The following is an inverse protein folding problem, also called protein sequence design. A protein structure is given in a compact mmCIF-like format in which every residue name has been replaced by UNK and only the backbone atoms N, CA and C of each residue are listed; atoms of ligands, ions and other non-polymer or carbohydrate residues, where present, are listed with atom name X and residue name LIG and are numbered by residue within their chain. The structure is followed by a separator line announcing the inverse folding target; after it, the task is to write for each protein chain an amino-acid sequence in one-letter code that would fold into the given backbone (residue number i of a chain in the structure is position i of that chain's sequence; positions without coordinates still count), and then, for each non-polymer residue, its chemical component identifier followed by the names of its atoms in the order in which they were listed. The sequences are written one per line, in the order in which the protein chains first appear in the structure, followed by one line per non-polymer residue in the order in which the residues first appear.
data_IF_459960534086
#
_entry.id   IF_459960534086
#
_cell.length_a   1.000
_cell.length_b   1.000
_cell.length_c   1.000
_cell.angle_alpha   90.00
_cell.angle_beta   90.00
_cell.angle_gamma   90.00
#
_symmetry.space_group_name_H-M   'P 1'
#
loop_
_entity.id
_entity.type
_entity.pdbx_description
1 polymer ?
#
# COMPACT_ATOMS: atom_id res chain seq x y z
N UNK A 1 -1.82 -14.12 -17.70
CA UNK A 1 -2.22 -13.04 -17.74
C UNK A 1 -3.51 -12.57 -16.62
N UNK A 2 -3.48 -12.29 -14.91
CA UNK A 2 -4.21 -12.82 -14.30
C UNK A 2 -5.11 -11.33 -14.55
N UNK A 3 -4.86 -10.28 -14.90
CA UNK A 3 -4.91 -8.96 -14.68
C UNK A 3 -5.41 -8.37 -16.08
N UNK A 4 -5.76 -9.34 -17.14
CA UNK A 4 -6.07 -8.61 -18.31
C UNK A 4 -7.64 -7.70 -18.59
N UNK A 5 -7.48 -6.38 -18.68
CA UNK A 5 -8.73 -6.19 -19.35
C UNK A 5 -8.92 -5.71 -17.45
N UNK A 6 -8.07 -5.90 -16.52
CA UNK A 6 -8.57 -4.91 -15.25
C UNK A 6 -8.19 -3.54 -14.64
N UNK A 7 -8.59 -2.75 -14.41
CA UNK A 7 -8.55 -1.76 -14.10
C UNK A 7 -7.72 -1.51 -12.62
N UNK A 8 -6.63 -1.33 -12.56
CA UNK A 8 -5.64 -1.34 -11.47
C UNK A 8 -5.26 0.21 -10.87
N UNK A 9 -5.50 0.78 -9.46
CA UNK A 9 -5.56 1.91 -8.88
C UNK A 9 -3.88 1.49 -8.06
N UNK A 10 -3.15 2.20 -8.12
CA UNK A 10 -1.90 2.25 -6.81
C UNK A 10 -1.34 3.56 -6.68
N UNK A 11 -1.70 3.51 -5.23
CA UNK A 11 -2.10 4.56 -4.35
C UNK A 11 -0.03 4.83 -3.95
N UNK A 12 0.61 6.05 -4.00
CA UNK A 12 1.89 5.95 -3.67
C UNK A 12 2.94 5.16 -5.02
N UNK A 13 2.09 5.55 -6.03
CA UNK A 13 2.60 4.96 -6.96
C UNK A 13 3.62 5.28 -8.03
N UNK A 14 4.23 6.29 -7.42
CA UNK A 14 5.34 7.61 -8.32
C UNK A 14 7.05 6.51 -7.75
N UNK A 15 6.66 5.56 -6.37
CA UNK A 15 8.27 4.94 -6.13
C UNK A 15 7.72 3.43 -5.31
N UNK A 16 9.02 3.12 -5.56
CA UNK A 16 9.59 1.82 -4.27
C UNK A 16 8.45 0.81 -4.22
N UNK A 17 7.56 0.71 -3.64
CA UNK A 17 6.54 -1.02 -3.44
C UNK A 17 5.50 -0.60 -4.59
N UNK A 18 5.12 0.52 -4.06
CA UNK A 18 4.04 1.11 -5.67
C UNK A 18 4.76 0.53 -6.64
N UNK A 19 5.14 1.37 -7.11
CA UNK A 19 5.61 1.20 -8.71
C UNK A 19 6.18 -0.12 -9.11
N UNK A 20 7.15 -1.25 -8.04
CA UNK A 20 7.45 -2.50 -8.33
C UNK A 20 6.35 -3.26 -8.49
N UNK A 21 5.17 -2.92 -8.18
CA UNK A 21 3.63 -3.66 -7.59
C UNK A 21 2.91 -2.87 -8.71
N UNK A 22 3.06 -1.96 -9.38
CA UNK A 22 2.44 -1.29 -10.27
C UNK A 22 2.61 -2.27 -11.89
N UNK A 23 3.96 -2.12 -11.98
CA UNK A 23 5.01 -2.73 -12.92
C UNK A 23 4.76 -4.32 -13.15
N UNK A 24 4.48 -5.15 -11.94
CA UNK A 24 3.58 -6.29 -11.76
C UNK A 24 2.96 -6.19 -12.56
N UNK A 25 1.63 -5.98 -12.47
CA UNK A 25 0.24 -5.37 -12.45
C UNK A 25 0.49 -5.46 -14.25
N UNK A 26 1.12 -4.39 -14.36
CA UNK A 26 1.02 -4.13 -15.93
C UNK A 26 1.43 -5.34 -16.90
N UNK A 27 2.62 -6.06 -16.44
CA UNK A 27 3.00 -7.26 -17.05
C UNK A 27 2.42 -8.17 -16.90
N UNK A 28 1.15 -8.37 -16.34
CA UNK A 28 0.22 -9.32 -16.37
C UNK A 28 -1.33 -8.49 -16.70
N UNK A 29 -0.98 -8.09 -17.67
CA UNK A 29 -2.06 -6.84 -18.45
C UNK A 29 -3.32 -6.28 -18.25
N UNK A 30 -2.93 -5.85 -16.90
CA UNK A 30 -3.50 -5.18 -15.94
C UNK A 30 -3.43 -3.32 -16.76
N UNK A 31 -4.80 -2.70 -16.64
CA UNK A 31 -4.42 -1.18 -16.97
C UNK A 31 -4.17 -0.42 -15.83
N UNK A 32 -3.60 0.54 -15.93
CA UNK A 32 -2.92 1.05 -14.23
C UNK A 32 -3.43 2.38 -14.03
N UNK A 33 -3.62 2.87 -13.01
CA UNK A 33 -3.61 4.25 -12.50
C UNK A 33 -3.12 4.31 -11.59
N UNK A 34 -1.66 5.32 -11.64
CA UNK A 34 -0.43 5.32 -10.81
C UNK A 34 -0.90 6.54 -10.23
N UNK A 35 -1.53 6.77 -9.03
CA UNK A 35 -1.69 7.77 -8.05
C UNK A 35 -0.71 8.03 -7.30
N UNK A 36 -0.53 9.70 -7.13
CA UNK A 36 0.88 9.79 -6.06
C UNK A 36 1.00 11.22 -5.93
N UNK A 37 1.09 11.94 -4.77
CA UNK A 37 1.14 13.34 -4.55
C UNK A 37 2.37 13.90 -5.42
N UNK A 38 3.50 13.24 -6.19
CA UNK A 38 4.26 13.69 -6.75
C UNK A 38 4.03 13.26 -8.29
N UNK A 39 3.55 14.27 -8.67
CA UNK A 39 3.03 14.62 -10.19
C UNK A 39 3.81 13.61 -11.51
N UNK A 40 5.29 14.30 -11.15
CA UNK A 40 6.28 14.28 -12.35
C UNK A 40 6.81 12.72 -11.81
N UNK A 41 6.82 12.17 -10.81
CA UNK A 41 6.84 10.51 -10.19
C UNK A 41 5.82 9.70 -10.98
N UNK A 42 4.69 10.12 -10.33
CA UNK A 42 3.38 9.28 -11.57
C UNK A 42 3.49 9.35 -12.95
N UNK A 43 3.63 10.85 -13.91
CA UNK A 43 3.76 10.53 -15.34
C UNK A 43 4.88 9.74 -15.86
N UNK A 44 6.16 9.74 -14.87
CA UNK A 44 7.34 9.12 -15.01
C UNK A 44 6.93 7.50 -15.36
N UNK A 45 6.33 7.20 -14.40
CA UNK A 45 6.07 5.41 -14.32
C UNK A 45 4.98 5.21 -15.28
N UNK A 46 3.64 6.18 -15.39
CA UNK A 46 2.85 5.70 -16.22
C UNK A 46 3.31 5.74 -17.81
N UNK A 47 4.16 6.72 -17.94
CA UNK A 47 4.85 6.36 -19.30
C UNK A 47 5.68 5.30 -19.43
N UNK A 48 6.11 4.68 -18.59
CA UNK A 48 7.23 3.39 -18.79
C UNK A 48 6.02 2.28 -19.20
N UNK A 49 4.87 2.22 -19.07
CA UNK A 49 4.14 1.23 -18.50
C UNK A 49 3.03 1.34 -19.88
N UNK A 50 2.62 -0.13 -20.77
CA UNK A 50 1.69 0.12 -21.66
C UNK A 50 0.30 0.56 -21.81
N UNK A 51 -0.24 0.70 -20.77
CA UNK A 51 -1.78 1.27 -20.58
C UNK A 51 -1.41 1.87 -19.13
N UNK A 52 -1.51 3.11 -18.85
CA UNK A 52 -1.53 3.59 -17.39
C UNK A 52 -1.68 4.90 -17.84
N UNK A 53 -2.74 5.33 -16.79
CA UNK A 53 -2.72 7.21 -16.67
C UNK A 53 -2.06 7.49 -15.08
N UNK A 54 -1.56 8.32 -15.43
CA UNK A 54 -0.95 8.99 -14.38
C UNK A 54 -1.84 10.75 -13.91
N UNK A 55 -2.33 10.02 -12.06
CA UNK A 55 -3.20 10.66 -11.60
C UNK A 55 -2.70 11.58 -10.09
N UNK A 56 -2.29 12.62 -10.31
CA UNK A 56 -2.21 13.76 -8.79
C UNK A 56 -3.05 13.31 -8.18
N UNK A 57 -2.80 13.12 -7.10
CA UNK A 57 -3.44 12.39 -5.35
C UNK A 57 -3.20 12.50 -4.46
N UNK A 58 -3.33 13.96 -3.45
CA UNK A 58 -2.83 13.49 -1.65
C UNK A 58 -3.89 12.52 -1.24
N UNK A 59 -4.13 11.45 -1.01
CA UNK A 59 -4.16 10.53 -0.19
C UNK A 59 -5.04 11.07 1.33
N UNK A 60 -4.60 12.12 1.85
CA UNK A 60 -4.62 12.66 3.40
C UNK A 60 -5.72 14.05 2.78
N UNK A 61 -6.43 13.85 1.42
CA UNK A 61 -7.38 14.61 1.45
C UNK A 61 -8.80 14.08 0.62
N UNK A 62 -9.57 14.38 1.29
CA UNK A 62 -11.07 13.73 0.83
C UNK A 62 -11.42 13.89 -0.74
N UNK A 63 -11.14 15.43 -1.15
CA UNK A 63 -11.64 15.54 -2.33
C UNK A 63 -10.71 15.03 -3.40
N UNK A 64 -9.01 15.18 -2.88
CA UNK A 64 -8.49 14.55 -4.18
C UNK A 64 -8.41 13.34 -4.24
N UNK A 65 -8.69 12.63 -3.04
CA UNK A 65 -8.84 11.10 -3.47
C UNK A 65 -10.05 10.79 -4.50
N UNK A 66 -11.19 11.29 -4.31
CA UNK A 66 -12.56 11.48 -4.87
C UNK A 66 -12.14 12.09 -6.38
N UNK A 67 -11.68 12.72 -6.37
CA UNK A 67 -11.52 13.36 -7.68
C UNK A 67 -10.42 12.20 -8.64
N UNK A 68 -9.51 11.38 -7.89
CA UNK A 68 -8.47 11.29 -8.43
C UNK A 68 -9.33 9.80 -8.80
N UNK A 69 -9.97 8.93 -8.28
CA UNK A 69 -11.01 7.70 -8.38
C UNK A 69 -11.70 7.81 -9.60
N UNK A 70 -12.64 9.23 -9.70
CA UNK A 70 -13.50 9.65 -10.70
C UNK A 70 -12.19 10.06 -12.02
N UNK A 71 -11.44 10.54 -12.42
CA UNK A 71 -10.86 10.19 -13.57
C UNK A 71 -10.45 9.15 -13.86
N UNK A 72 -10.08 7.89 -13.11
CA UNK A 72 -9.76 6.57 -13.18
C UNK A 72 -11.00 6.17 -13.84
N UNK A 73 -12.28 6.25 -13.33
CA UNK A 73 -13.36 5.91 -14.23
C UNK A 73 -14.10 6.49 -15.27
N UNK A 74 -13.66 7.65 -15.00
CA UNK A 74 -13.75 7.86 -16.23
C UNK A 74 -13.36 7.71 -17.47
N UNK A 75 -11.61 7.12 -17.55
CA UNK A 75 -10.65 6.86 -18.83
C UNK A 75 -11.11 5.69 -18.89
N UNK A 76 -11.46 4.75 -17.86
CA UNK A 76 -11.54 3.21 -18.28
C UNK A 76 -13.05 2.42 -17.87
N UNK A 77 -13.98 2.91 -17.61
CA UNK A 77 -15.27 3.26 -17.26
C UNK A 77 -15.43 1.91 -16.37
N UNK A 78 -14.78 1.49 -14.89
CA UNK A 78 -14.31 0.88 -14.02
C UNK A 78 -13.00 0.76 -13.30
N UNK A 79 -13.33 0.42 -12.06
CA UNK A 79 -12.30 -0.15 -10.94
C UNK A 79 -12.63 -1.36 -10.85
N UNK A 80 -11.26 -2.48 -10.74
CA UNK A 80 -11.45 -3.59 -10.05
C UNK A 80 -10.48 -3.46 -8.96
N UNK A 81 -9.48 -2.98 -9.03
CA UNK A 81 -8.22 -3.37 -8.03
C UNK A 81 -7.70 -2.25 -7.67
N UNK A 82 -7.83 -2.08 -6.07
CA UNK A 82 -7.32 -0.98 -5.90
C UNK A 82 -5.55 -1.85 -4.42
N UNK A 83 -4.64 -1.18 -5.09
CA UNK A 83 -3.34 -1.20 -3.97
C UNK A 83 -3.25 -0.17 -3.47
N UNK A 84 -3.96 0.02 -2.43
CA UNK A 84 -3.88 0.79 -1.21
C UNK A 84 -2.93 0.93 -0.03
N UNK A 85 -1.92 1.86 -0.87
CA UNK A 85 -0.09 1.87 -0.46
C UNK A 85 0.07 2.86 0.04
N UNK A 86 0.13 4.43 -0.56
CA UNK A 86 0.46 5.59 -0.10
C UNK A 86 0.62 5.46 1.77
N UNK A 87 1.51 5.89 1.83
CA UNK A 87 2.00 5.83 3.08
C UNK A 87 3.25 6.82 3.79
N UNK A 88 3.25 7.51 5.13
CA UNK A 88 4.52 7.97 5.50
C UNK A 88 5.29 6.99 6.70
N UNK A 89 6.25 7.13 7.19
CA UNK A 89 6.71 6.39 8.41
C UNK A 89 6.96 7.28 9.66
N UNK A 90 6.78 9.06 9.39
CA UNK A 90 6.94 9.94 9.87
C UNK A 90 7.97 9.61 11.10
N UNK A 91 7.75 10.81 12.11
CA UNK A 91 9.55 10.93 12.71
C UNK A 91 9.51 10.23 14.09
N UNK A 92 10.61 9.64 14.37
CA UNK A 92 11.01 8.49 15.66
C UNK A 92 11.10 9.60 16.37
N UNK A 93 10.25 9.14 17.61
CA UNK A 93 10.29 10.08 18.81
C UNK A 93 9.72 8.79 19.98
N UNK A 94 9.72 9.63 21.42
CA UNK A 94 9.12 8.68 22.17
C UNK A 94 7.80 9.41 22.41
N UNK A 95 6.70 8.50 22.80
CA UNK A 95 5.64 8.67 23.17
C UNK A 95 5.29 9.54 23.44
N UNK A 96 5.97 10.35 25.16
CA UNK A 96 5.32 11.34 26.07
C UNK A 96 6.44 12.67 25.07
N UNK A 97 7.18 12.72 24.18
CA UNK A 97 7.83 13.72 23.55
C UNK A 97 6.94 14.17 22.27
N UNK A 98 6.39 13.29 21.69
CA UNK A 98 5.63 12.95 20.32
C UNK A 98 5.17 14.90 20.04
N UNK A 99 5.92 15.14 18.76
CA UNK A 99 5.23 16.46 18.23
C UNK A 99 3.67 16.03 18.00
N UNK A 100 2.81 17.05 18.20
CA UNK A 100 1.37 16.53 17.91
C UNK A 100 1.35 16.89 16.42
N UNK A 101 2.52 17.71 15.79
CA UNK A 101 2.00 17.75 13.91
C UNK A 101 2.55 16.79 13.20
N UNK A 102 3.73 16.17 13.81
CA UNK A 102 4.11 15.03 13.17
C UNK A 102 2.82 13.37 13.58
N UNK A 103 1.94 14.01 14.91
CA UNK A 103 1.01 12.27 14.48
C UNK A 103 0.08 12.92 14.06
N UNK A 104 -0.53 14.32 13.93
CA UNK A 104 -1.69 14.68 12.60
C UNK A 104 -1.60 14.45 11.19
N UNK A 105 0.44 14.63 10.99
CA UNK A 105 0.69 14.13 9.54
C UNK A 105 0.47 12.54 9.70
N UNK A 106 1.28 12.27 10.33
CA UNK A 106 1.13 10.43 9.59
C UNK A 106 -0.60 10.24 10.36
N UNK A 107 -1.25 10.59 10.97
CA UNK A 107 -2.82 10.28 11.44
C UNK A 107 -3.40 10.39 9.74
N UNK A 108 -3.38 11.56 9.37
CA UNK A 108 -3.99 12.38 7.82
C UNK A 108 -3.21 11.48 6.66
N UNK A 109 -2.37 10.73 6.93
CA UNK A 109 -1.61 10.38 5.54
C UNK A 109 -2.12 8.71 5.55
N UNK A 110 -1.82 8.33 6.71
CA UNK A 110 -1.74 6.61 6.57
C UNK A 110 -3.28 6.24 6.90
N UNK A 111 -3.73 6.92 8.18
CA UNK A 111 -5.42 6.12 8.58
C UNK A 111 -6.23 6.82 7.93
N UNK A 112 -6.40 8.60 8.07
CA UNK A 112 -7.74 8.96 7.53
C UNK A 112 -7.53 8.81 5.33
N UNK A 113 -6.32 8.60 5.07
CA UNK A 113 -5.68 8.65 3.78
C UNK A 113 -6.40 7.34 3.02
N UNK A 114 -6.14 6.52 4.17
CA UNK A 114 -6.60 4.71 3.59
C UNK A 114 -7.83 4.98 3.61
N UNK A 115 -8.84 5.92 4.88
CA UNK A 115 -9.96 5.11 4.62
C UNK A 115 -10.60 6.10 3.56
N UNK A 116 -10.31 7.12 3.25
CA UNK A 116 -10.65 8.05 1.86
C UNK A 116 -11.14 7.06 0.74
N UNK A 117 -9.56 6.27 0.39
CA UNK A 117 -9.04 5.55 -0.65
C UNK A 117 -10.74 4.30 -0.77
N UNK A 118 -10.82 3.59 0.60
CA UNK A 118 -11.40 2.66 0.77
C UNK A 118 -13.13 3.12 0.63
N UNK A 119 -13.53 4.26 1.16
CA UNK A 119 -14.38 4.88 0.65
C UNK A 119 -15.02 5.10 -0.69
N UNK A 120 -14.27 5.76 -1.24
CA UNK A 120 -14.79 6.28 -2.94
C UNK A 120 -14.19 5.28 -4.05
N UNK A 121 -13.23 4.37 -3.38
CA UNK A 121 -12.74 3.04 -4.24
C UNK A 121 -14.03 1.74 -3.91
N UNK A 122 -14.39 1.78 -3.00
CA UNK A 122 -15.55 0.73 -3.10
C UNK A 122 -16.92 0.83 -3.28
N UNK A 123 -17.06 2.23 -3.53
CA UNK A 123 -18.07 3.21 -4.10
C UNK A 123 -18.24 2.83 -5.77
N UNK A 124 -16.80 3.15 -6.64
CA UNK A 124 -16.86 2.93 -7.75
C UNK A 124 -16.62 1.50 -7.64
N UNK A 125 -16.17 0.36 -7.24
CA UNK A 125 -16.34 -1.12 -7.72
C UNK A 125 -17.78 -1.82 -7.43
N UNK A 126 -18.63 -1.13 -6.34
CA UNK A 126 -20.01 -1.58 -6.53
C UNK A 126 -20.58 -0.76 -8.01
N UNK A 127 -20.30 -0.31 -8.31
CA UNK A 127 -20.52 0.75 -9.47
C UNK A 127 -20.31 -0.96 -10.90
N UNK A 128 -19.08 -1.09 -10.48
CA UNK A 128 -18.53 -2.12 -11.81
C UNK A 128 -19.21 -3.34 -11.74
N UNK A 129 -19.36 -4.07 -10.40
CA UNK A 129 -19.74 -5.34 -10.10
C UNK A 129 -18.85 -6.33 -9.18
N UNK A 130 -18.23 -5.29 -8.49
CA UNK A 130 -16.88 -6.05 -7.57
C UNK A 130 -15.71 -5.69 -7.52
N UNK A 131 -14.89 -5.68 -6.68
CA UNK A 131 -13.44 -6.00 -6.89
C UNK A 131 -12.73 -6.28 -5.77
N UNK A 132 -11.36 -5.99 -5.76
CA UNK A 132 -10.01 -6.47 -4.81
C UNK A 132 -9.36 -5.02 -4.31
N UNK A 133 -9.30 -5.05 -2.42
CA UNK A 133 -8.66 -4.01 -2.50
C UNK A 133 -7.51 -4.59 -1.85
N UNK A 134 -6.51 -4.55 -1.79
CA UNK A 134 -4.98 -4.73 -1.04
C UNK A 134 -4.71 -3.35 -0.02
N UNK A 135 -4.78 -3.39 1.55
CA UNK A 135 -4.20 -2.13 1.72
C UNK A 135 -2.56 -2.25 2.44
N UNK A 136 -1.79 -1.75 2.31
CA UNK A 136 -0.65 -1.63 2.96
C UNK A 136 -0.58 -1.28 4.56
N UNK A 137 -0.78 -2.70 5.31
CA UNK A 137 -0.08 -2.00 6.65
C UNK A 137 1.40 -2.73 7.14
N UNK A 138 1.55 -2.79 8.13
CA UNK A 138 2.66 -3.34 8.60
C UNK A 138 3.38 -4.17 9.84
N UNK A 139 4.51 -4.97 9.79
CA UNK A 139 4.66 -5.63 10.87
C UNK A 139 4.45 -4.69 12.30
N UNK A 140 4.42 -3.52 12.25
CA UNK A 140 4.20 -2.34 13.26
C UNK A 140 2.81 -2.51 13.47
N UNK A 141 1.97 -2.94 12.87
CA UNK A 141 0.66 -2.97 12.81
C UNK A 141 -0.07 -4.24 13.80
N UNK A 142 0.96 -5.16 13.68
CA UNK A 142 0.96 -5.89 14.37
C UNK A 142 1.40 -6.53 15.47
N UNK A 143 2.44 -5.87 15.59
CA UNK A 143 3.05 -6.16 17.19
C UNK A 143 3.51 -4.96 17.20
N UNK A 144 4.03 -4.27 18.54
CA UNK A 144 4.39 -2.61 18.84
C UNK A 144 6.04 -2.45 18.54
N UNK A 145 6.36 -1.66 18.32
CA UNK A 145 7.98 -0.73 17.89
C UNK A 145 8.06 0.43 18.89
N UNK A 146 8.95 0.83 19.45
CA UNK A 146 9.20 2.08 19.98
C UNK A 146 9.78 3.17 19.12
N UNK A 147 9.01 4.30 19.82
CA UNK A 147 9.40 5.99 19.09
C UNK A 147 9.10 5.88 17.49
N UNK A 148 7.30 5.45 17.08
CA UNK A 148 6.78 4.94 15.85
C UNK A 148 5.34 4.91 16.05
N UNK A 149 5.06 5.71 17.61
CA UNK A 149 3.55 5.39 17.82
C UNK A 149 2.80 5.96 17.07
N UNK A 150 2.96 7.05 16.23
CA UNK A 150 1.82 7.30 15.43
C UNK A 150 1.65 6.33 13.86
N UNK A 151 2.64 5.67 13.63
CA UNK A 151 2.91 4.86 12.82
C UNK A 151 2.13 3.63 12.79
N UNK A 152 2.39 2.92 13.76
CA UNK A 152 1.81 1.82 14.93
C UNK A 152 0.44 1.68 15.16
N UNK A 153 -0.05 3.03 15.22
CA UNK A 153 -1.39 3.63 15.67
C UNK A 153 -2.34 3.16 13.90
N UNK A 154 -1.60 3.75 13.19
CA UNK A 154 -2.28 4.17 11.78
C UNK A 154 -2.21 2.85 11.17
N UNK A 155 -1.16 1.65 11.47
CA UNK A 155 -0.81 0.43 10.75
C UNK A 155 -1.81 -0.73 11.33
N UNK A 156 -1.73 -0.58 12.30
CA UNK A 156 -2.78 -1.71 13.69
C UNK A 156 -4.69 -0.43 13.07
N UNK A 157 -4.94 0.51 13.11
CA UNK A 157 -6.22 0.56 12.18
C UNK A 157 -6.73 0.33 10.66
N UNK A 158 -5.39 -0.19 9.97
CA UNK A 158 -5.73 -0.32 8.91
C UNK A 158 -6.12 -1.58 8.64
N UNK A 159 -5.53 -2.51 9.82
CA UNK A 159 -6.22 -4.00 9.99
C UNK A 159 -7.37 -4.17 10.19
N UNK A 160 -7.92 -3.24 11.39
CA UNK A 160 -9.17 -3.10 11.87
C UNK A 160 -10.07 -2.61 10.56
N UNK A 161 -9.38 -1.74 10.07
CA UNK A 161 -10.64 -1.09 8.16
C UNK A 161 -10.51 -2.53 7.64
N UNK A 162 -9.51 -2.86 7.83
CA UNK A 162 -9.30 -3.92 6.34
C UNK A 162 -10.65 -5.06 7.03
N UNK A 163 -11.13 -5.36 7.81
CA UNK A 163 -12.02 -6.80 8.93
C UNK A 163 -13.31 -5.71 8.76
N UNK A 164 -13.20 -4.86 8.69
CA UNK A 164 -14.61 -4.09 8.62
C UNK A 164 -14.89 -3.91 6.77
N UNK A 165 -14.54 -3.51 6.11
CA UNK A 165 -14.67 -3.23 5.18
C UNK A 165 -14.94 -4.73 4.35
N UNK A 166 -14.36 -5.52 4.75
CA UNK A 166 -14.40 -6.98 4.23
C UNK A 166 -15.70 -7.56 4.67
N UNK A 167 -16.01 -7.62 6.17
CA UNK A 167 -17.61 -8.16 6.77
C UNK A 167 -18.23 -7.47 5.29
N UNK A 168 -18.52 -6.33 5.70
CA UNK A 168 -19.55 -4.98 4.99
C UNK A 168 -19.51 -5.86 3.87
N UNK A 169 -18.54 -5.52 2.92
CA UNK A 169 -18.81 -5.39 1.39
C UNK A 169 -18.79 -7.32 0.65
N UNK A 170 -18.39 -7.94 1.60
CA UNK A 170 -18.16 -9.69 0.82
C UNK A 170 -19.36 -9.74 -0.15
N UNK A 171 -20.57 -9.96 0.86
CA UNK A 171 -21.98 -10.47 -0.14
C UNK A 171 -21.74 -9.04 -1.28
N UNK A 172 -21.60 -8.16 -1.42
CA UNK A 172 -21.43 -7.30 -2.69
C UNK A 172 -20.46 -7.70 -3.46
N UNK A 173 -19.49 -8.58 -3.95
CA UNK A 173 -18.62 -8.76 -4.58
C UNK A 173 -17.39 -8.41 -3.98
N UNK A 174 -16.87 -7.21 -3.13
CA UNK A 174 -15.87 -6.97 -2.81
C UNK A 174 -15.12 -7.33 -1.93
N UNK A 175 -13.93 -7.66 -2.13
CA UNK A 175 -12.66 -8.41 -1.44
C UNK A 175 -11.86 -7.20 -0.35
N UNK A 176 -11.81 -7.08 0.61
CA UNK A 176 -10.09 -6.33 1.14
C UNK A 176 -9.51 -7.11 1.87
N UNK A 177 -8.49 -7.01 2.18
CA UNK A 177 -7.09 -7.72 2.45
C UNK A 177 -6.05 -6.70 3.01
N UNK A 178 -5.06 -7.22 3.85
CA UNK A 178 -3.87 -6.05 3.85
C UNK A 178 -2.90 -7.22 3.67
N UNK A 179 -1.66 -6.79 3.16
CA UNK A 179 -0.39 -7.16 3.66
C UNK A 179 0.18 -6.33 4.64
N UNK A 180 1.37 -6.73 5.65
CA UNK A 180 2.06 -5.89 6.59
C UNK A 180 3.73 -6.70 6.60
N UNK A 181 4.42 -5.87 5.50
CA UNK A 181 5.72 -6.17 5.45
C UNK A 181 6.67 -5.42 6.75
N UNK A 182 7.69 -6.02 6.76
CA UNK A 182 8.77 -5.73 7.51
C UNK A 182 9.38 -4.74 6.53
N UNK A 183 10.88 -4.08 7.05
CA UNK A 183 11.83 -3.18 6.66
C UNK A 183 12.07 -3.96 4.46
N UNK A 184 11.28 -2.89 3.88
CA UNK A 184 11.71 -3.88 2.59
C UNK A 184 12.65 -3.06 1.97
N UNK A 185 13.69 -3.75 1.15
CA UNK A 185 14.78 -3.31 0.06
C UNK A 185 13.58 -2.18 -1.14
N UNK A 186 13.91 -0.82 -0.31
CA UNK A 186 13.37 0.22 -1.64
C UNK A 186 14.55 0.84 -2.06
N UNK A 187 14.60 1.62 -2.93
CA UNK A 187 15.03 3.01 -3.28
C UNK A 187 15.89 4.00 -2.14
N UNK A 188 14.60 4.09 -1.14
CA UNK A 188 14.95 4.56 -0.24
C UNK A 188 15.72 4.35 0.80
N UNK A 189 15.72 2.91 0.68
CA UNK A 189 16.35 1.97 2.01
C UNK A 189 17.35 1.86 1.74
N UNK A 190 17.69 1.57 0.72
CA UNK A 190 18.92 1.70 -0.22
C UNK A 190 20.05 2.76 -0.05
N UNK A 191 19.40 3.73 0.02
CA UNK A 191 20.16 5.35 0.39
C UNK A 191 20.19 5.63 1.39
N UNK A 192 19.38 4.87 2.24
CA UNK A 192 19.40 4.94 4.07
C UNK A 192 20.24 4.34 4.44
N UNK A 193 20.65 3.19 3.92
CA UNK A 193 22.01 1.93 3.87
C UNK A 193 23.23 2.63 3.76
N UNK A 194 23.05 3.44 2.82
CA UNK A 194 23.87 3.39 1.73
C UNK A 194 24.78 5.10 2.33
N UNK A 195 23.81 5.79 3.05
CA UNK A 195 24.24 7.05 4.25
C UNK A 195 24.97 6.72 5.26
N UNK A 196 24.51 5.86 5.93
CA UNK A 196 24.84 5.39 7.61
C UNK A 196 26.08 5.23 7.53
N UNK A 197 26.32 5.63 8.86
CA UNK A 197 27.86 5.85 9.06
C UNK A 197 28.90 4.98 9.30
N UNK A 198 28.32 3.85 8.94
CA UNK A 198 28.63 2.01 8.76
C UNK A 198 27.36 1.61 8.23
N UNK A 199 27.52 0.92 6.79
CA UNK A 199 26.21 0.69 5.79
C UNK A 199 26.19 -0.80 6.08
N UNK A 200 27.44 -1.31 6.30
CA UNK A 200 27.20 -2.60 6.32
C UNK A 200 26.61 -3.70 8.04
N UNK A 201 27.10 -2.24 8.88
CA UNK A 201 26.14 -2.46 9.98
C UNK A 201 25.28 -2.36 10.43
N UNK A 202 24.44 -1.41 9.36
CA UNK A 202 23.14 -0.91 9.21
C UNK A 202 22.58 -2.11 7.95
N UNK A 203 23.02 -2.40 7.49
CA UNK A 203 22.72 -3.40 6.86
C UNK A 203 22.40 -5.12 7.50
N UNK A 204 23.36 -5.30 8.21
CA UNK A 204 23.26 -6.56 9.15
C UNK A 204 22.34 -5.95 10.13
N UNK A 205 21.40 -5.61 10.69
CA UNK A 205 21.11 -4.75 11.94
C UNK A 205 19.85 -4.68 11.00
N UNK A 206 19.42 -4.62 9.98
CA UNK A 206 17.74 -4.71 9.42
C UNK A 206 17.42 -6.39 8.72
N UNK A 207 19.06 -7.09 8.37
CA UNK A 207 18.80 -8.04 8.12
C UNK A 207 18.33 -9.01 9.49
N UNK A 208 19.18 -8.60 10.99
CA UNK A 208 18.68 -9.32 12.18
C UNK A 208 17.05 -9.45 12.44
N UNK A 209 16.22 -8.04 11.75
CA UNK A 209 15.09 -8.64 12.41
C UNK A 209 14.17 -9.62 11.98
N UNK A 210 14.38 -10.08 10.83
CA UNK A 210 13.69 -11.17 10.22
C UNK A 210 14.23 -12.47 10.48
N UNK A 211 13.60 -13.86 11.38
CA UNK A 211 14.09 -15.03 11.34
C UNK A 211 14.98 -15.81 9.96
N UNK A 212 14.29 -15.56 8.81
CA UNK A 212 14.81 -15.61 7.67
C UNK A 212 15.72 -14.67 6.94
N UNK A 213 17.14 -14.83 6.86
CA UNK A 213 17.78 -14.36 6.30
C UNK A 213 17.55 -13.49 5.08
N UNK A 214 18.27 -12.05 5.22
CA UNK A 214 18.06 -11.20 4.53
C UNK A 214 16.69 -9.89 4.49
N UNK A 215 16.62 -8.88 3.65
CA UNK A 215 15.93 -7.76 3.55
C UNK A 215 14.66 -7.91 1.88
N UNK A 216 13.44 -8.67 2.45
CA UNK A 216 12.35 -8.74 1.19
C UNK A 216 12.39 -7.35 0.19
N UNK A 217 12.70 -7.89 -0.64
CA UNK A 217 12.56 -6.69 -1.99
C UNK A 217 10.63 -6.32 -2.27
N UNK A 218 10.90 -5.93 -2.99
CA UNK A 218 9.59 -4.71 -2.99
C UNK A 218 8.36 -5.87 -4.00
N UNK A 219 9.66 -6.68 -5.10
CA UNK A 219 9.29 -7.72 -5.75
C UNK A 219 8.76 -9.10 -4.84
N UNK A 220 9.27 -9.29 -3.85
CA UNK A 220 8.56 -10.66 -3.35
C UNK A 220 7.16 -10.01 -2.31
N UNK A 221 6.81 -8.82 -2.14
CA UNK A 221 5.11 -7.90 -1.76
C UNK A 221 4.25 -7.77 -2.34
N UNK A 222 5.13 -7.17 -3.76
CA UNK A 222 4.19 -7.61 -4.78
C UNK A 222 3.41 -8.86 -5.12
N UNK A 223 4.32 -9.51 -5.24
CA UNK A 223 4.02 -11.14 -5.46
C UNK A 223 2.58 -11.54 -4.12
N UNK A 224 2.40 -11.40 -3.19
CA UNK A 224 1.49 -11.20 -2.23
C UNK A 224 0.34 -10.50 -2.67
N UNK A 225 1.01 -9.38 -3.36
CA UNK A 225 -0.34 -8.00 -3.66
C UNK A 225 -1.41 -8.54 -4.55
N UNK A 226 -0.41 -8.99 -5.98
CA UNK A 226 -1.56 -9.57 -6.86
C UNK A 226 -2.12 -10.84 -6.64
N UNK A 227 -1.36 -11.57 -5.92
CA UNK A 227 -2.50 -13.13 -5.73
C UNK A 227 -3.47 -12.39 -4.72
N UNK A 228 -3.50 -11.47 -3.62
CA UNK A 228 -4.53 -11.32 -2.82
C UNK A 228 -5.78 -10.59 -3.60
N UNK A 229 -5.10 -9.73 -5.23
CA UNK A 229 -5.84 -8.75 -6.00
C UNK A 229 -6.94 -9.64 -7.04
N UNK A 230 -6.23 -11.60 -6.75
CA UNK A 230 -6.42 -12.19 -8.19
C UNK A 230 -7.95 -13.21 -7.65
N UNK A 231 -8.17 -13.62 -8.81
CA UNK A 231 -9.36 -14.71 -8.64
C UNK A 231 -8.92 -16.17 -7.88
N UNK A 232 -7.42 -16.51 -7.94
CA UNK A 232 -6.77 -17.56 -7.07
C UNK A 232 -7.07 -17.19 -5.33
N UNK A 233 -7.55 -15.87 -5.03
CA UNK A 233 -7.79 -15.65 -4.02
C UNK A 233 -9.36 -15.62 -3.63
N UNK A 234 -9.81 -15.74 -4.56
CA UNK A 234 -12.21 -15.66 -4.23
C UNK A 234 -12.65 -15.65 -2.97
N UNK A 235 -12.06 -16.81 -1.77
CA UNK A 235 -12.26 -16.69 -1.11
C UNK A 235 -11.36 -16.23 0.43
N UNK A 236 -10.70 -14.81 0.16
CA UNK A 236 -9.46 -15.12 0.65
C UNK A 236 -10.27 -13.16 1.11
N UNK A 237 -11.09 -12.86 2.48
CA UNK A 237 -10.84 -11.58 2.28
C UNK A 237 -10.84 -11.74 4.15
N UNK A 238 -10.62 -10.13 4.48
CA UNK A 238 -10.78 -9.54 5.64
C UNK A 238 -9.11 -9.98 6.63
N UNK A 239 -8.20 -10.49 5.95
CA UNK A 239 -6.65 -11.19 6.29
C UNK A 239 -5.96 -10.20 6.06
N UNK A 240 -5.20 -10.30 7.02
CA UNK A 240 -3.28 -9.48 6.73
C UNK A 240 -2.34 -10.04 6.60
N UNK A 241 -1.88 -10.40 6.11
CA UNK A 241 -0.05 -11.31 5.64
C UNK A 241 0.67 -10.63 5.93
N UNK A 242 0.98 -11.04 6.89
CA UNK A 242 2.64 -10.91 7.04
C UNK A 242 3.51 -11.20 6.40
N UNK A 243 4.67 -10.11 5.53
CA UNK A 243 5.65 -10.16 4.65
C UNK A 243 7.21 -10.16 5.03
N UNK A 244 7.45 -11.35 6.11
CA UNK A 244 8.50 -10.54 7.63
C UNK A 244 9.57 -11.62 7.48
N UNK A 245 9.01 -12.65 7.08
CA UNK A 245 10.31 -13.95 6.97
C UNK A 245 9.82 -14.13 8.63
N UNK A 246 8.60 -14.40 9.17
CA UNK A 246 8.76 -15.25 10.29
C UNK A 246 8.76 -14.27 11.68
N UNK A 247 8.86 -12.73 11.23
CA UNK A 247 8.92 -11.89 12.35
C UNK A 247 7.93 -11.87 13.24
N UNK A 248 6.65 -11.68 13.28
CA UNK A 248 5.03 -11.98 14.07
C UNK A 248 4.74 -13.22 14.31
N UNK A 249 5.65 -14.29 13.58
CA UNK A 249 5.49 -15.81 14.29
C UNK A 249 5.92 -16.34 15.97
N UNK A 250 7.03 -15.56 16.51
CA UNK A 250 7.91 -15.59 17.71
C UNK A 250 7.30 -15.01 18.64
#
# INVERSE_FOLDING_TARGET
MRFRDRVVLVTGGASGLGEATARRFAAEGGKLVIADINTEGAERVASSLPDALAVTMDTGDATSVERGIAEAVARYGRLDVIFNNAGIDGQQQALHEMDLANWEKVRRINGDGVFYVLRYGIDAMLRSGGGAIVNTSSTAGLTAQDNISPYTFTKAGIVGLTRSAAVEYAARGVRVNAVAPTVVMTPLVEHFIANAPDPEQMRRQMESFNPKPGIPTADDVAGVVLFLASDDAAWVTGHTIPIDGGYVAR
#
